data_IF_676269676290
#
_entry.id   IF_676269676290
#
_cell.length_a   1.000
_cell.length_b   1.000
_cell.length_c   1.000
_cell.angle_alpha   90.00
_cell.angle_beta   90.00
_cell.angle_gamma   90.00
#
_symmetry.space_group_name_H-M   'P 1'
#
loop_
_entity.id
_entity.type
_entity.pdbx_description
1 polymer ?
#
# COMPACT_ATOMS: atom_id res chain seq x y z
N UNK A 1 14.54 -60.16 -1.71
CA UNK A 1 13.95 -59.14 -1.28
C UNK A 1 14.29 -57.53 -1.16
N UNK A 2 13.71 -57.25 -2.45
CA UNK A 2 14.42 -56.00 -2.78
C UNK A 2 14.02 -54.83 -1.78
N UNK A 3 15.08 -54.05 -1.14
CA UNK A 3 14.55 -52.36 -0.40
C UNK A 3 15.91 -51.83 -1.27
N UNK A 4 15.33 -50.94 -2.11
CA UNK A 4 15.78 -49.78 -3.21
C UNK A 4 14.95 -48.80 -3.57
N UNK A 5 13.73 -49.01 -3.07
CA UNK A 5 12.48 -48.14 -3.96
C UNK A 5 11.92 -46.79 -2.83
N UNK A 6 12.72 -46.25 -1.65
CA UNK A 6 12.37 -45.32 -1.27
C UNK A 6 12.88 -43.83 -0.91
N UNK A 7 14.24 -43.50 -1.85
CA UNK A 7 15.13 -42.55 -1.58
C UNK A 7 14.71 -41.31 -2.96
N UNK A 8 13.95 -41.65 -4.04
CA UNK A 8 13.75 -40.56 -5.47
C UNK A 8 12.74 -39.40 -5.13
N UNK A 9 11.58 -39.45 -4.06
CA UNK A 9 10.55 -38.54 -3.98
C UNK A 9 11.25 -37.30 -2.88
N UNK A 10 12.07 -36.88 -2.86
CA UNK A 10 11.88 -35.71 -1.99
C UNK A 10 12.76 -34.60 -2.49
N UNK A 11 12.93 -33.90 -3.81
CA UNK A 11 14.18 -33.37 -4.62
C UNK A 11 12.76 -33.06 -5.52
N UNK A 12 11.21 -33.53 -5.49
CA UNK A 12 10.46 -32.49 -6.85
C UNK A 12 9.67 -31.48 -5.69
N UNK A 13 9.87 -31.27 -4.49
CA UNK A 13 8.80 -30.76 -4.13
C UNK A 13 9.19 -29.21 -3.43
N UNK A 14 10.29 -28.68 -3.92
CA UNK A 14 10.74 -27.70 -3.29
C UNK A 14 10.45 -26.31 -3.94
N UNK A 15 10.19 -26.43 -5.54
CA UNK A 15 10.05 -26.03 -6.44
C UNK A 15 9.10 -25.01 -6.90
N UNK A 16 7.98 -25.79 -6.23
CA UNK A 16 6.24 -25.03 -6.38
C UNK A 16 6.01 -23.65 -5.11
N UNK A 17 6.74 -24.21 -4.20
CA UNK A 17 6.31 -22.96 -3.06
C UNK A 17 6.52 -21.59 -3.39
N UNK A 18 7.37 -20.96 -4.42
CA UNK A 18 8.42 -19.65 -3.94
C UNK A 18 7.64 -18.73 -4.90
N UNK A 19 6.51 -19.02 -5.82
CA UNK A 19 5.94 -18.30 -6.80
C UNK A 19 4.77 -17.42 -6.12
N UNK A 20 4.85 -17.54 -4.57
CA UNK A 20 3.34 -17.02 -3.87
C UNK A 20 3.84 -15.89 -2.81
N UNK A 21 4.88 -15.66 -2.68
CA UNK A 21 5.44 -14.38 -2.13
C UNK A 21 5.75 -13.19 -3.38
N UNK A 22 5.73 -13.09 -4.25
CA UNK A 22 5.97 -12.08 -5.03
C UNK A 22 4.96 -11.12 -4.88
N UNK A 23 6.01 -9.61 -4.63
CA UNK A 23 4.43 -8.59 -4.25
C UNK A 23 4.05 -8.55 -5.36
N UNK A 24 2.74 -7.46 -5.41
CA UNK A 24 1.83 -7.75 -6.50
C UNK A 24 2.48 -6.37 -7.48
N UNK A 25 2.86 -6.44 -8.64
CA UNK A 25 2.88 -5.12 -9.19
C UNK A 25 3.55 -3.95 -8.99
N UNK A 26 1.99 -3.59 -8.30
CA UNK A 26 1.43 -2.66 -7.81
C UNK A 26 2.35 -1.75 -6.90
N UNK A 27 2.63 -2.90 -5.67
CA UNK A 27 4.05 -2.32 -4.99
C UNK A 27 5.03 -2.31 -5.39
N UNK A 28 6.09 -2.69 -6.41
CA UNK A 28 7.21 -1.87 -6.61
C UNK A 28 7.11 -0.72 -7.98
N UNK A 29 5.72 0.09 -7.51
CA UNK A 29 5.59 1.07 -8.71
C UNK A 29 5.54 2.62 -7.70
N UNK A 30 6.45 1.92 -6.13
CA UNK A 30 6.49 3.23 -4.87
C UNK A 30 7.77 3.91 -4.87
N UNK A 31 8.03 4.84 -5.59
CA UNK A 31 9.01 5.58 -5.11
C UNK A 31 9.51 6.02 -3.56
N UNK A 32 10.66 5.80 -3.26
CA UNK A 32 10.29 6.37 -0.91
C UNK A 32 10.25 7.62 -1.39
N UNK A 33 9.01 8.37 -0.75
CA UNK A 33 8.99 9.66 -0.68
C UNK A 33 9.43 10.06 0.74
N UNK A 34 11.00 10.35 0.99
CA UNK A 34 11.54 10.98 2.09
C UNK A 34 11.00 12.18 2.78
N UNK A 35 10.42 13.12 1.96
CA UNK A 35 9.98 14.39 1.98
C UNK A 35 8.47 14.30 3.23
N UNK A 36 7.80 13.12 3.57
CA UNK A 36 7.07 13.07 4.73
C UNK A 36 7.00 12.83 5.98
N UNK A 37 8.47 12.18 6.11
CA UNK A 37 8.46 11.18 7.32
C UNK A 37 7.73 10.17 8.18
N UNK A 38 7.97 10.03 9.18
CA UNK A 38 7.24 9.81 10.19
C UNK A 38 6.42 10.70 9.83
N UNK A 39 4.77 10.20 10.23
CA UNK A 39 2.95 10.53 10.19
C UNK A 39 2.61 10.20 11.64
N UNK A 40 2.00 11.31 11.97
CA UNK A 40 1.30 10.92 13.05
C UNK A 40 -0.09 11.68 12.91
N UNK A 41 -1.09 10.36 12.51
CA UNK A 41 -2.74 11.05 12.40
C UNK A 41 -3.70 11.15 13.71
N UNK A 42 -3.67 12.60 13.52
CA UNK A 42 -4.21 12.97 15.00
C UNK A 42 -5.48 14.02 14.18
N UNK A 43 -6.47 13.50 15.15
CA UNK A 43 -8.02 14.36 14.79
C UNK A 43 -7.84 15.65 14.28
N UNK A 44 -8.45 16.29 13.44
CA UNK A 44 -7.97 18.43 12.48
C UNK A 44 -8.29 18.94 13.71
N UNK A 45 -7.86 20.19 13.07
CA UNK A 45 -7.23 21.54 14.32
C UNK A 45 -6.53 21.19 15.13
N UNK A 46 -5.70 20.22 15.08
CA UNK A 46 -4.30 20.39 16.49
C UNK A 46 -5.52 19.43 17.33
N UNK A 47 -6.03 18.37 17.16
CA UNK A 47 -7.06 18.20 17.81
C UNK A 47 -7.63 17.64 19.16
N UNK A 48 -8.28 17.41 19.98
CA UNK A 48 -8.58 16.91 21.11
C UNK A 48 -8.63 15.33 21.34
N UNK A 49 -7.92 14.00 21.69
CA UNK A 49 -7.58 13.09 21.45
C UNK A 49 -8.37 12.41 22.65
N UNK A 50 -9.15 11.34 22.80
CA UNK A 50 -10.06 11.07 23.57
C UNK A 50 -9.00 10.40 24.47
N UNK A 51 -9.44 10.47 26.14
CA UNK A 51 -8.40 10.40 27.08
C UNK A 51 -8.53 8.81 26.97
N UNK A 52 -9.20 7.76 26.98
CA UNK A 52 -9.11 6.59 26.44
C UNK A 52 -9.07 5.97 24.92
N UNK A 53 -8.12 7.10 24.39
CA UNK A 53 -7.79 6.37 23.06
C UNK A 53 -7.35 5.01 23.17
N UNK A 54 -7.40 4.24 22.89
CA UNK A 54 -6.95 2.76 22.69
C UNK A 54 -5.74 2.52 22.26
N UNK A 55 -4.66 3.31 21.12
CA UNK A 55 -3.70 3.50 20.04
C UNK A 55 -3.35 4.70 20.04
N UNK A 56 -2.47 5.52 19.99
CA UNK A 56 -1.88 6.59 19.18
C UNK A 56 -0.72 5.44 18.05
N UNK A 57 -1.48 5.93 16.69
CA UNK A 57 -0.67 5.42 15.50
C UNK A 57 0.94 6.38 14.85
N UNK A 58 1.58 6.07 14.43
CA UNK A 58 3.15 6.51 13.61
C UNK A 58 2.95 5.53 12.59
N UNK A 59 2.91 6.07 11.89
CA UNK A 59 2.96 5.38 9.88
C UNK A 59 4.23 5.89 9.77
N UNK A 60 5.31 4.72 9.34
CA UNK A 60 6.58 5.15 8.34
C UNK A 60 6.59 5.83 7.58
N UNK A 61 7.27 6.12 7.15
CA UNK A 61 7.86 6.96 5.53
C UNK A 61 7.39 5.78 4.78
N UNK A 62 6.84 5.76 3.43
CA UNK A 62 6.51 4.94 2.51
C UNK A 62 7.67 3.93 1.98
N UNK A 63 7.72 2.60 2.25
CA UNK A 63 8.43 1.46 1.94
C UNK A 63 9.25 1.59 3.10
N UNK A 64 9.53 2.24 3.85
CA UNK A 64 10.77 1.80 5.07
C UNK A 64 10.20 1.43 5.99
N UNK A 65 10.32 1.10 7.13
CA UNK A 65 10.42 0.51 8.56
C UNK A 65 11.08 1.79 9.20
N UNK A 66 10.24 2.10 10.31
CA UNK A 66 10.25 2.88 11.28
C UNK A 66 11.15 1.96 12.91
N UNK A 67 11.95 2.34 13.68
CA UNK A 67 12.50 2.17 14.89
C UNK A 67 11.18 1.89 15.93
N UNK A 68 10.85 0.57 16.50
CA UNK A 68 9.78 1.01 17.04
C UNK A 68 10.32 1.41 18.65
N UNK A 69 11.80 1.34 18.67
CA UNK A 69 12.41 1.58 20.28
C UNK A 69 12.58 3.09 20.61
N UNK A 70 12.24 3.93 19.02
CA UNK A 70 12.30 5.51 18.90
C UNK A 70 10.92 6.47 19.53
N UNK A 71 9.92 5.60 19.10
CA UNK A 71 8.70 5.99 19.56
C UNK A 71 8.35 5.75 21.04
N UNK A 72 7.55 7.21 21.12
CA UNK A 72 7.24 7.87 22.94
C UNK A 72 6.25 8.64 22.78
N UNK A 73 5.87 8.54 23.63
CA UNK A 73 5.06 9.46 24.43
C UNK A 73 5.28 10.60 25.44
N UNK A 74 5.64 11.63 25.21
CA UNK A 74 5.84 12.83 26.70
C UNK A 74 4.91 13.75 27.08
N UNK A 75 5.54 14.07 28.07
CA UNK A 75 4.81 15.71 28.47
C UNK A 75 5.57 16.68 27.72
N UNK A 76 5.22 17.88 27.55
CA UNK A 76 5.85 19.09 26.93
C UNK A 76 6.85 19.07 27.72
N UNK A 77 7.34 18.73 28.66
CA UNK A 77 8.85 19.12 29.40
C UNK A 77 9.86 18.50 28.91
N UNK A 78 9.37 17.24 28.24
CA UNK A 78 10.16 15.98 27.55
C UNK A 78 9.98 14.89 28.99
N UNK A 79 9.72 14.71 29.90
CA UNK A 79 9.51 13.52 30.45
C UNK A 79 7.98 12.58 29.91
N UNK A 80 8.70 11.18 30.22
CA UNK A 80 8.49 10.17 29.67
C UNK A 80 6.97 9.71 30.42
N UNK A 81 5.82 9.37 29.30
CA UNK A 81 4.85 8.86 29.77
C UNK A 81 5.00 7.05 29.81
N UNK A 82 4.15 6.45 30.34
CA UNK A 82 4.67 5.23 30.43
C UNK A 82 3.34 4.57 29.32
N UNK A 83 3.81 3.36 28.05
CA UNK A 83 3.29 3.44 27.32
C UNK A 83 3.81 2.15 26.50
N UNK A 84 3.30 1.16 26.04
CA UNK A 84 3.86 0.04 25.35
C UNK A 84 3.68 0.06 23.70
N UNK A 85 4.91 -0.07 23.07
CA UNK A 85 4.45 0.04 21.37
C UNK A 85 4.50 -1.56 20.96
N UNK A 86 3.41 -1.35 19.60
CA UNK A 86 3.14 -2.59 19.38
C UNK A 86 2.57 -2.52 17.91
N UNK A 87 3.22 -3.54 17.28
CA UNK A 87 2.81 -3.67 15.79
C UNK A 87 1.56 -3.45 15.59
N UNK A 88 1.10 -2.30 14.54
CA UNK A 88 0.27 -2.06 13.87
C UNK A 88 0.00 -2.46 12.91
N UNK A 89 -1.33 -2.45 11.92
CA UNK A 89 -1.87 -2.88 10.43
C UNK A 89 -0.71 -2.28 9.66
N UNK A 90 -0.78 -3.44 8.69
CA UNK A 90 0.10 -2.38 7.55
C UNK A 90 1.42 -1.50 7.72
N UNK A 91 2.26 -2.31 8.47
CA UNK A 91 3.81 -1.99 8.86
C UNK A 91 3.54 -0.68 9.33
N UNK A 92 2.43 0.02 10.39
CA UNK A 92 2.59 1.03 11.05
C UNK A 92 2.88 0.52 12.45
N UNK A 93 3.13 1.27 13.13
CA UNK A 93 3.38 1.15 14.86
C UNK A 93 2.25 1.66 15.42
N UNK A 94 1.97 1.13 17.14
CA UNK A 94 0.75 1.76 17.92
C UNK A 94 1.57 1.88 19.35
N UNK A 95 1.73 3.31 19.98
CA UNK A 95 1.80 3.19 20.81
C UNK A 95 0.57 3.47 22.15
N UNK A 96 0.45 2.92 23.06
CA UNK A 96 -0.69 2.39 23.75
C UNK A 96 -0.42 2.47 25.37
N UNK A 97 -1.01 3.94 25.55
CA UNK A 97 -0.88 4.08 27.27
C UNK A 97 -1.05 3.19 27.75
N UNK A 98 -0.19 3.14 29.09
CA UNK A 98 -0.58 2.06 30.04
C UNK A 98 -1.52 2.36 30.90
N UNK A 99 -2.07 3.58 31.15
CA UNK A 99 -3.39 4.69 31.87
C UNK A 99 -4.09 4.99 31.11
N UNK A 100 -5.17 5.51 31.24
CA UNK A 100 -6.06 6.43 30.64
C UNK A 100 -5.26 7.99 30.55
N UNK A 101 -5.05 8.70 29.13
CA UNK A 101 -4.82 10.15 29.53
C UNK A 101 -5.57 10.74 30.19
N UNK A 102 -4.66 11.87 30.53
CA UNK A 102 -5.28 13.02 31.77
C UNK A 102 -5.89 14.07 30.73
N UNK A 103 -7.35 14.32 31.28
CA UNK A 103 -8.34 15.17 30.68
C UNK A 103 -7.52 16.51 30.76
N UNK A 104 -7.47 17.61 29.51
CA UNK A 104 -7.06 18.86 29.53
C UNK A 104 -5.04 19.22 29.37
N UNK A 105 -4.44 17.81 29.78
CA UNK A 105 -3.23 17.46 29.46
C UNK A 105 -2.36 17.73 28.34
N UNK A 106 -1.46 18.08 27.82
CA UNK A 106 -0.98 18.59 26.55
C UNK A 106 -0.06 17.21 26.48
N UNK A 107 0.17 16.88 25.42
CA UNK A 107 1.16 15.39 25.19
C UNK A 107 1.94 15.72 24.07
N UNK A 108 3.18 15.10 23.77
CA UNK A 108 4.00 14.62 22.77
C UNK A 108 3.89 13.77 22.36
N UNK A 109 4.11 13.41 21.03
CA UNK A 109 4.57 11.72 20.11
C UNK A 109 5.45 12.40 19.80
N UNK A 110 6.08 11.49 19.70
CA UNK A 110 7.91 11.46 18.94
C UNK A 110 7.99 10.06 18.49
N UNK A 111 8.98 10.07 17.15
CA UNK A 111 9.43 8.95 16.52
C UNK A 111 11.08 9.54 15.69
N UNK A 112 11.53 8.50 15.54
CA UNK A 112 12.73 8.67 14.30
C UNK A 112 12.29 7.92 13.19
N UNK A 113 12.09 8.03 12.31
CA UNK A 113 12.17 7.78 10.98
C UNK A 113 13.63 6.93 9.82
N UNK A 114 13.58 5.75 9.38
CA UNK A 114 14.87 6.06 8.44
C UNK A 114 14.62 6.21 7.19
N UNK A 115 15.28 7.26 6.43
CA UNK A 115 14.64 7.48 5.27
C UNK A 115 16.23 6.65 4.70
N UNK A 116 16.51 5.87 3.35
CA UNK A 116 17.93 5.73 3.16
C UNK A 116 18.94 6.91 2.46
N UNK A 117 18.03 7.82 2.16
CA UNK A 117 19.17 8.36 1.28
C UNK A 117 19.40 10.20 2.31
N UNK A 118 18.51 10.24 3.22
CA UNK A 118 18.54 11.64 4.31
C UNK A 118 18.42 10.88 5.55
N UNK A 119 19.34 9.61 5.91
CA UNK A 119 19.17 9.51 7.07
C UNK A 119 18.44 9.60 8.39
N UNK A 120 18.53 9.28 9.74
CA UNK A 120 16.79 8.99 10.33
C UNK A 120 16.75 10.96 11.36
N UNK A 121 15.66 10.87 10.70
CA UNK A 121 15.00 11.94 11.27
C UNK A 121 13.88 12.13 11.85
N UNK A 122 14.21 12.33 13.53
CA UNK A 122 12.71 12.77 14.49
C UNK A 122 12.07 13.76 13.95
N UNK A 123 10.48 13.09 14.22
CA UNK A 123 9.44 13.72 13.96
C UNK A 123 8.98 13.68 15.14
N UNK A 124 7.85 14.69 15.51
CA UNK A 124 7.00 15.07 16.53
C UNK A 124 5.79 15.49 16.07
N UNK A 125 4.68 15.44 16.94
CA UNK A 125 3.38 16.28 17.39
C UNK A 125 2.92 16.20 18.79
N UNK A 126 2.15 17.64 18.69
CA UNK A 126 1.32 17.44 19.65
C UNK A 126 0.26 17.63 19.67
N UNK A 127 -0.59 17.35 21.04
CA UNK A 127 -2.37 17.18 20.58
C UNK A 127 -2.48 17.57 22.28
N UNK A 128 -3.85 17.65 22.71
CA UNK A 128 -4.43 17.71 24.06
C UNK A 128 -5.03 16.42 24.10
N UNK A 129 -5.17 16.31 25.44
CA UNK A 129 -6.55 14.60 25.91
C UNK A 129 -6.89 15.66 26.12
N UNK A 130 -8.57 14.92 25.75
CA UNK A 130 -9.66 15.71 26.12
C UNK A 130 -10.68 14.82 27.30
N UNK A 131 -12.09 14.62 27.62
CA UNK A 131 -12.55 13.79 27.99
C UNK A 131 -12.66 12.11 27.39
N UNK A 132 -13.00 11.25 28.60
CA UNK A 132 -13.09 9.54 27.88
C UNK A 132 -13.98 9.52 26.82
N UNK A 133 -14.11 8.97 25.85
CA UNK A 133 -15.25 8.78 24.91
C UNK A 133 -15.61 7.87 24.87
N UNK A 134 -17.01 7.32 24.89
CA UNK A 134 -17.53 5.79 24.46
C UNK A 134 -16.31 5.44 22.80
N UNK A 135 -16.14 4.09 23.56
CA UNK A 135 -15.96 3.18 21.73
C UNK A 135 -17.13 3.77 20.64
N UNK A 136 -16.88 3.46 19.54
CA UNK A 136 -17.56 3.70 18.65
C UNK A 136 -18.49 2.58 18.29
N UNK A 137 -19.71 2.18 17.89
CA UNK A 137 -20.59 1.23 17.80
C UNK A 137 -20.61 1.01 15.97
N UNK A 138 -20.57 1.93 15.20
CA UNK A 138 -20.91 2.32 14.21
C UNK A 138 -20.30 2.74 13.01
N UNK A 139 -19.87 2.62 11.98
CA UNK A 139 -19.36 2.96 11.03
C UNK A 139 -19.67 3.87 10.56
N UNK A 140 -21.46 4.60 10.17
CA UNK A 140 -21.86 5.30 9.61
C UNK A 140 -22.43 5.01 8.22
N UNK A 141 -22.44 5.93 7.15
CA UNK A 141 -23.31 5.72 5.79
C UNK A 141 -21.80 5.86 4.71
N UNK A 142 -22.64 4.86 4.42
CA UNK A 142 -21.73 4.52 2.67
C UNK A 142 -22.77 4.68 1.67
N UNK A 143 -22.63 5.63 0.51
CA UNK A 143 -23.55 5.48 -0.88
C UNK A 143 -22.14 5.68 -1.83
N UNK A 144 -23.11 5.35 -3.26
CA UNK A 144 -21.85 5.41 -4.34
C UNK A 144 -22.71 6.59 -5.50
N UNK A 145 -21.83 7.32 -5.78
CA UNK A 145 -21.88 8.30 -6.79
C UNK A 145 -22.67 7.53 -8.08
N UNK A 146 -23.35 8.46 -9.12
CA UNK A 146 -23.70 7.60 -10.62
C UNK A 146 -22.39 7.47 -11.35
N UNK A 147 -22.15 6.67 -11.63
CA UNK A 147 -21.07 5.98 -12.65
C UNK A 147 -20.83 7.19 -13.39
N UNK A 148 -19.50 7.77 -13.90
CA UNK A 148 -19.46 8.48 -14.68
C UNK A 148 -18.22 7.75 -15.89
N UNK A 149 -18.79 7.85 -17.10
CA UNK A 149 -17.69 7.46 -18.24
C UNK A 149 -16.50 8.68 -18.79
N UNK A 150 -15.14 8.42 -18.85
CA UNK A 150 -15.03 8.72 -19.14
C UNK A 150 -13.35 7.97 -18.97
N UNK A 151 -12.03 8.99 -19.22
CA UNK A 151 -10.40 8.82 -18.82
C UNK A 151 -9.66 8.79 -17.61
N UNK A 152 -9.64 8.19 -17.14
CA UNK A 152 -9.31 8.25 -15.79
C UNK A 152 -7.43 8.15 -15.50
N UNK A 153 -7.04 7.90 -14.45
CA UNK A 153 -5.95 7.72 -14.30
C UNK A 153 -5.82 6.70 -13.63
N UNK A 154 -4.84 5.56 -13.65
CA UNK A 154 -4.68 4.28 -13.29
C UNK A 154 -3.27 4.00 -12.65
N UNK A 155 -2.44 3.98 -11.52
CA UNK A 155 -1.51 4.05 -11.13
C UNK A 155 -1.23 1.99 -11.28
N UNK A 156 -0.12 2.16 -11.34
CA UNK A 156 0.51 0.31 -10.83
C UNK A 156 0.65 -0.32 -12.75
N UNK A 157 0.95 -0.07 -13.85
CA UNK A 157 1.87 -0.46 -14.81
C UNK A 157 3.11 -0.50 -14.31
N UNK A 158 3.48 -1.22 -15.18
CA UNK A 158 5.26 -1.69 -14.65
C UNK A 158 6.19 -1.09 -14.77
N UNK A 159 5.86 0.14 -15.16
CA UNK A 159 6.88 1.72 -15.46
C UNK A 159 6.62 2.81 -14.84
N UNK A 160 5.40 2.13 -13.56
CA UNK A 160 5.17 3.15 -12.43
C UNK A 160 4.61 4.55 -13.00
N UNK A 161 3.93 4.48 -14.03
CA UNK A 161 3.97 5.81 -14.71
C UNK A 161 2.42 5.76 -14.45
N UNK A 162 1.35 6.90 -14.59
CA UNK A 162 0.26 7.60 -14.62
C UNK A 162 -0.36 7.08 -15.64
N UNK A 163 -0.91 6.00 -16.17
CA UNK A 163 -1.55 5.36 -16.75
C UNK A 163 -2.86 5.92 -17.24
N UNK A 164 -3.15 6.75 -18.29
CA UNK A 164 -4.59 6.79 -18.60
C UNK A 164 -5.16 5.83 -18.97
N UNK A 165 -6.13 5.34 -18.01
CA UNK A 165 -7.50 4.60 -19.19
C UNK A 165 -8.53 4.89 -19.51
N UNK A 166 -9.23 4.24 -20.06
CA UNK A 166 -10.70 4.61 -20.59
C UNK A 166 -11.71 3.45 -19.82
N UNK A 167 -12.81 3.80 -19.55
CA UNK A 167 -13.83 3.26 -18.93
C UNK A 167 -15.21 3.76 -18.24
N UNK A 168 -15.59 3.10 -17.55
CA UNK A 168 -16.51 3.81 -16.38
C UNK A 168 -15.95 3.77 -14.89
N UNK A 169 -15.93 4.64 -14.26
CA UNK A 169 -15.77 4.67 -12.81
C UNK A 169 -16.49 5.45 -11.92
N UNK A 170 -16.57 5.27 -10.17
CA UNK A 170 -17.70 5.58 -9.64
C UNK A 170 -16.63 5.76 -8.27
N UNK A 171 -16.98 7.34 -7.52
CA UNK A 171 -16.56 7.35 -5.82
C UNK A 171 -17.57 7.00 -4.96
N UNK A 172 -17.22 6.13 -3.77
CA UNK A 172 -17.83 6.15 -2.38
C UNK A 172 -17.79 7.27 -1.46
N UNK A 173 -18.62 7.42 -1.40
CA UNK A 173 -19.22 8.47 -0.79
C UNK A 173 -19.44 7.89 0.98
N UNK A 174 -18.30 8.25 1.94
CA UNK A 174 -18.48 7.82 3.33
C UNK A 174 -19.09 9.13 3.94
N UNK A 175 -20.13 8.66 4.92
CA UNK A 175 -20.23 10.03 6.01
C UNK A 175 -20.29 8.69 7.24
N UNK A 176 -19.14 9.45 8.35
CA UNK A 176 -18.93 8.73 9.56
C UNK A 176 -19.69 9.37 10.52
N UNK A 177 -20.43 7.85 11.26
CA UNK A 177 -21.12 8.25 12.42
C UNK A 177 -20.22 9.34 13.40
N UNK A 178 -21.56 10.29 14.16
CA UNK A 178 -20.84 11.24 14.69
C UNK A 178 -19.33 10.43 16.20
N UNK A 179 -20.27 9.37 16.15
CA UNK A 179 -18.96 8.40 17.65
C UNK A 179 -18.18 8.22 16.99
N UNK A 180 -17.62 8.29 15.50
CA UNK A 180 -16.37 7.30 14.96
C UNK A 180 -15.46 8.60 14.34
N UNK A 181 -16.25 10.33 14.31
CA UNK A 181 -15.57 11.20 14.33
C UNK A 181 -14.02 11.28 14.71
N UNK A 182 -13.94 11.56 16.48
CA UNK A 182 -13.12 11.38 17.11
C UNK A 182 -11.95 10.27 17.31
N UNK A 183 -12.21 9.11 16.52
CA UNK A 183 -11.34 7.96 16.21
C UNK A 183 -10.83 7.57 15.17
N UNK A 184 -11.42 8.31 13.93
CA UNK A 184 -11.09 8.42 12.41
C UNK A 184 -9.32 8.47 12.28
N UNK A 185 -8.18 9.31 13.06
CA UNK A 185 -7.43 8.73 12.77
C UNK A 185 -6.77 7.69 13.08
N UNK A 186 -6.94 6.94 13.98
CA UNK A 186 -6.51 5.44 14.50
C UNK A 186 -7.13 4.41 13.59
N UNK A 187 -8.20 4.41 13.23
CA UNK A 187 -8.66 3.34 11.52
C UNK A 187 -7.80 3.19 10.61
N UNK A 188 -7.82 2.21 10.07
CA UNK A 188 -7.51 1.64 9.02
C UNK A 188 -8.58 0.23 8.61
N UNK A 189 -8.92 1.11 7.01
CA UNK A 189 -9.56 0.78 6.42
C UNK A 189 -9.56 -0.55 5.06
N UNK A 190 -10.50 -1.11 5.37
CA UNK A 190 -10.52 -2.34 4.22
C UNK A 190 -11.93 -1.91 2.95
N UNK A 191 -11.90 -1.56 1.45
CA UNK A 191 -12.99 -1.66 1.05
C UNK A 191 -12.63 -3.69 0.04
N UNK A 192 -14.03 -3.91 0.20
CA UNK A 192 -14.12 -4.87 -0.36
C UNK A 192 -14.92 -4.90 -2.20
N UNK A 193 -14.72 -5.45 -2.99
CA UNK A 193 -16.27 -5.64 -3.84
C UNK A 193 -16.28 -6.83 -4.22
N UNK A 194 -17.97 -6.95 -4.20
CA UNK A 194 -18.11 -8.35 -4.29
C UNK A 194 -17.33 -9.87 -3.32
N UNK A 195 -17.13 -9.20 -2.28
CA UNK A 195 -16.38 -9.65 -1.32
C UNK A 195 -15.10 -10.31 -1.60
N UNK A 196 -14.38 -9.69 -2.22
CA UNK A 196 -13.20 -10.03 -2.73
C UNK A 196 -12.07 -8.39 -2.13
N UNK A 197 -11.33 -8.24 -1.93
CA UNK A 197 -10.37 -7.25 -0.94
C UNK A 197 -9.89 -6.42 -2.52
N UNK A 198 -10.80 -5.18 -2.37
CA UNK A 198 -10.49 -4.09 -3.55
C UNK A 198 -9.08 -3.58 -3.24
N UNK A 199 -9.56 -2.45 -2.27
CA UNK A 199 -8.50 -1.79 -1.47
C UNK A 199 -8.46 -1.84 -0.20
N UNK A 200 -7.39 -1.33 0.69
CA UNK A 200 -6.73 -0.89 1.84
C UNK A 200 -6.57 0.62 1.64
N UNK A 201 -6.14 1.16 3.33
CA UNK A 201 -5.94 2.01 3.52
C UNK A 201 -5.31 2.30 5.05
N UNK A 202 -4.09 2.97 5.32
CA UNK A 202 -3.46 3.15 6.87
C UNK A 202 -4.78 4.18 7.04
N UNK A 203 -4.11 4.61 8.48
CA UNK A 203 -4.21 5.30 9.03
C UNK A 203 -4.47 6.96 8.60
N UNK A 204 -6.05 7.80 9.24
CA UNK A 204 -6.14 8.79 8.89
C UNK A 204 -6.27 9.25 7.33
N UNK A 205 -6.39 7.90 6.65
CA UNK A 205 -6.75 8.51 5.27
C UNK A 205 -8.21 9.28 4.74
N UNK A 206 -9.55 8.85 6.05
CA UNK A 206 -10.52 9.58 5.87
C UNK A 206 -11.05 10.54 6.68
N UNK A 207 -10.91 11.68 6.15
CA UNK A 207 -11.23 13.21 7.13
C UNK A 207 -12.41 12.85 7.79
N UNK A 208 -13.43 13.89 8.78
CA UNK A 208 -14.40 13.70 9.41
C UNK A 208 -15.22 13.95 8.70
N UNK A 209 -15.69 14.52 7.28
CA UNK A 209 -16.42 14.66 6.51
C UNK A 209 -16.58 12.86 5.77
N UNK A 210 -15.71 12.10 5.90
CA UNK A 210 -15.63 11.00 5.55
C UNK A 210 -14.82 11.09 3.99
N UNK A 211 -14.65 12.18 3.46
CA UNK A 211 -14.02 12.33 2.52
C UNK A 211 -12.30 12.14 2.28
N UNK A 212 -11.63 11.76 1.18
CA UNK A 212 -10.18 10.79 1.02
C UNK A 212 -9.71 12.01 1.40
N UNK A 213 -8.11 12.17 2.01
CA UNK A 213 -7.56 12.81 2.27
C UNK A 213 -6.38 12.66 1.38
N UNK A 214 -6.47 13.88 0.53
CA UNK A 214 -5.50 14.10 -0.85
C UNK A 214 -3.92 14.36 -0.46
N UNK A 215 -3.72 14.95 0.67
CA UNK A 215 -2.43 15.25 1.55
C UNK A 215 -1.78 13.56 1.40
N UNK A 216 -2.63 12.71 1.71
CA UNK A 216 -2.16 11.58 2.37
C UNK A 216 -1.88 10.73 0.97
N UNK A 217 -2.75 10.80 0.48
CA UNK A 217 -2.23 9.98 -1.21
C UNK A 217 -1.19 10.06 -1.91
N UNK A 218 -0.45 11.29 -1.52
CA UNK A 218 0.92 11.70 -2.77
C UNK A 218 1.88 11.15 -1.86
N UNK A 219 2.08 10.96 -0.76
CA UNK A 219 3.08 10.19 -0.05
C UNK A 219 2.66 8.41 -0.73
N UNK A 220 1.95 7.94 -0.10
CA UNK A 220 1.90 6.44 -0.12
C UNK A 220 1.32 6.05 -1.44
N UNK A 221 1.24 6.36 -2.86
CA UNK A 221 0.67 5.94 -4.06
C UNK A 221 -0.54 5.23 -3.42
N UNK A 222 -1.33 4.80 -2.69
CA UNK A 222 -2.90 4.53 -2.32
C UNK A 222 -3.54 5.22 -2.83
N UNK A 223 -3.57 4.53 -4.16
CA UNK A 223 -5.15 4.42 -4.59
C UNK A 223 -6.39 4.98 -4.05
N UNK A 224 -7.05 6.02 -4.61
CA UNK A 224 -8.22 6.78 -3.87
C UNK A 224 -8.98 5.29 -3.23
N UNK A 225 -8.74 5.16 -2.18
CA UNK A 225 -9.55 4.13 -0.97
C UNK A 225 -11.30 3.85 -1.60
N UNK A 226 -11.82 4.74 -2.02
CA UNK A 226 -13.01 4.88 -2.26
C UNK A 226 -13.44 5.09 -4.06
N UNK A 227 -12.57 4.73 -4.69
CA UNK A 227 -12.93 4.97 -6.20
C UNK A 227 -12.53 3.63 -6.48
N UNK A 228 -13.71 2.96 -7.65
CA UNK A 228 -14.19 2.42 -8.50
C UNK A 228 -14.22 1.76 -9.95
N UNK A 229 -13.49 1.12 -10.38
CA UNK A 229 -13.68 1.26 -11.96
C UNK A 229 -13.91 0.04 -12.56
N UNK A 230 -13.98 0.15 -14.07
CA UNK A 230 -14.43 -0.87 -15.24
C UNK A 230 -13.06 -0.02 -16.06
N UNK A 231 -12.10 -0.91 -16.55
CA UNK A 231 -11.76 -0.08 -17.70
C UNK A 231 -12.59 -1.32 -19.15
N UNK A 232 -12.77 -0.18 -19.99
CA UNK A 232 -13.44 -1.04 -21.39
C UNK A 232 -12.80 -0.73 -22.55
N UNK A 233 -11.79 0.15 -22.57
CA UNK A 233 -10.68 -0.08 -23.61
C UNK A 233 -9.40 -0.36 -22.83
N UNK A 234 -8.83 -1.38 -22.91
CA UNK A 234 -7.36 -1.72 -22.40
C UNK A 234 -6.10 -0.67 -23.49
N UNK A 235 -5.38 -0.11 -23.13
CA UNK A 235 -4.18 0.05 -24.27
C UNK A 235 -3.03 -1.18 -24.01
N UNK A 236 -3.00 -1.86 -22.98
CA UNK A 236 -2.59 -2.62 -23.12
C UNK A 236 -2.59 -3.88 -24.18
N UNK A 237 -1.09 -4.33 -24.74
CA UNK A 237 -1.35 -5.62 -26.29
C UNK A 237 -2.01 -6.25 -25.77
N UNK A 238 -1.85 -7.31 -24.51
CA UNK A 238 -1.79 -8.44 -23.83
C UNK A 238 -3.82 -8.36 -23.81
N UNK A 239 -4.56 -7.37 -24.19
CA UNK A 239 -5.74 -7.61 -24.06
C UNK A 239 -6.70 -7.46 -22.76
N UNK A 240 -5.56 -8.08 -21.85
CA UNK A 240 -6.44 -8.28 -20.33
C UNK A 240 -6.33 -6.85 -19.61
N UNK A 241 -7.27 -6.61 -18.99
CA UNK A 241 -7.63 -5.48 -18.73
C UNK A 241 -7.04 -5.56 -16.94
N UNK A 242 -6.31 -4.24 -16.75
CA UNK A 242 -4.95 -4.45 -15.19
C UNK A 242 -6.19 -5.50 -14.26
N UNK A 243 -5.04 -5.78 -13.38
CA UNK A 243 -5.49 -7.20 -12.48
C UNK A 243 -6.82 -6.52 -11.19
N UNK A 244 -6.59 -5.30 -10.98
CA UNK A 244 -7.25 -4.40 -10.17
C UNK A 244 -8.69 -3.90 -10.94
N UNK A 245 -9.02 -3.95 -11.42
CA UNK A 245 -10.44 -3.56 -12.61
C UNK A 245 -11.59 -4.77 -12.30
N UNK A 246 -12.90 -4.16 -12.40
CA UNK A 246 -13.79 -4.55 -12.20
C UNK A 246 -13.98 -4.79 -13.40
N UNK A 247 -15.30 -6.13 -13.59
CA UNK A 247 -15.92 -6.67 -14.86
C UNK A 247 -17.03 -5.76 -14.91
N UNK A 248 -17.68 -5.24 -16.34
CA UNK A 248 -18.82 -4.71 -16.64
C UNK A 248 -19.67 -5.35 -15.77
N UNK A 249 -21.18 -5.05 -14.95
CA UNK A 249 -22.05 -5.66 -14.69
C UNK A 249 -22.41 -4.65 -12.89
N UNK A 250 -23.37 -5.96 -12.26
CA UNK A 250 -23.71 -4.70 -10.89
C UNK A 250 -22.60 -5.62 -9.96
N UNK A 251 -22.44 -4.93 -9.37
CA UNK A 251 -21.15 -5.01 -7.99
C UNK A 251 -22.11 -4.27 -6.32
N UNK A 252 -21.37 -5.03 -5.59
CA UNK A 252 -21.92 -4.72 -3.90
C UNK A 252 -20.25 -4.58 -3.41
N UNK A 253 -20.00 -2.98 -3.01
CA UNK A 253 -18.97 -2.42 -2.24
C UNK A 253 -19.14 -2.79 -0.88
N UNK A 254 -18.37 -3.08 0.29
CA UNK A 254 -18.62 -3.13 1.08
C UNK A 254 -17.32 -1.82 2.15
N UNK A 255 -17.43 -1.62 3.16
CA UNK A 255 -16.62 -0.58 3.39
C UNK A 255 -16.08 -1.66 5.06
N UNK A 256 -15.50 -1.94 5.39
CA UNK A 256 -14.71 -2.24 7.01
C UNK A 256 -13.64 -1.28 7.39
N UNK A 257 -14.02 -0.79 8.74
CA UNK A 257 -13.24 -0.37 9.90
C UNK A 257 -12.68 -0.93 10.95
N UNK A 258 -11.57 -0.73 11.41
CA UNK A 258 -11.25 -1.56 12.43
C UNK A 258 -10.08 -0.38 13.20
N UNK A 259 -10.49 -0.31 14.38
CA UNK A 259 -9.66 0.83 15.79
C UNK A 259 -8.82 -0.40 16.00
N UNK A 260 -7.38 0.42 15.97
CA UNK A 260 -6.36 -0.57 16.55
C UNK A 260 -6.26 -0.42 17.79
N UNK A 261 -5.55 -1.78 18.31
CA UNK A 261 -5.60 -1.81 19.79
C UNK A 261 -6.76 -2.22 20.55
N UNK A 262 -7.95 -1.89 20.17
CA UNK A 262 -9.41 -1.93 20.80
C UNK A 262 -9.90 -3.03 19.98
N UNK A 263 -8.89 -3.82 19.12
CA UNK A 263 -9.41 -4.49 18.02
C UNK A 263 -11.26 -5.06 17.70
N UNK A 264 -11.35 -3.85 17.39
CA UNK A 264 -12.78 -3.41 17.48
C UNK A 264 -13.16 -3.00 16.13
N UNK A 265 -13.88 -4.18 15.10
CA UNK A 265 -13.95 -4.41 13.91
C UNK A 265 -15.32 -3.56 13.82
N UNK A 266 -15.84 -2.42 13.34
CA UNK A 266 -17.04 -1.93 13.42
C UNK A 266 -18.28 -2.90 12.43
N UNK A 267 -19.41 -2.92 12.45
CA UNK A 267 -20.28 -3.63 11.44
C UNK A 267 -20.20 -3.00 10.00
N UNK A 268 -19.89 -3.34 9.24
CA UNK A 268 -19.47 -3.06 7.54
C UNK A 268 -20.53 -2.05 7.07
N UNK A 269 -20.45 -1.62 6.29
CA UNK A 269 -21.63 -1.03 5.95
C UNK A 269 -20.88 -1.22 4.05
N UNK A 270 -22.45 -1.26 3.55
CA UNK A 270 -22.64 -1.85 2.00
C UNK A 270 -23.03 -1.05 1.13
N UNK A 271 -22.79 -0.79 -0.13
CA UNK A 271 -23.89 0.07 -1.15
C UNK A 271 -23.63 -1.09 -2.53
N UNK A 272 -24.37 -1.04 -3.40
CA UNK A 272 -24.91 -1.62 -4.59
C UNK A 272 -24.80 -0.60 -5.48
N UNK A 273 -23.98 -0.74 -6.78
CA UNK A 273 -23.53 -0.01 -7.53
C UNK A 273 -23.17 -0.54 -9.10
N UNK A 274 -23.49 0.01 -10.31
CA UNK A 274 -23.30 -0.89 -11.88
C UNK A 274 -22.39 -0.16 -12.54
N UNK A 275 -21.82 -0.46 -12.93
CA UNK A 275 -20.43 -0.23 -14.03
C UNK A 275 -20.74 -1.02 -15.58
N UNK A 276 -20.78 -0.34 -16.39
CA UNK A 276 -20.91 -0.27 -17.60
C UNK A 276 -19.65 -0.05 -18.94
N UNK A 277 -19.83 -0.52 -19.74
CA UNK A 277 -19.03 -0.46 -21.11
C UNK A 277 -19.83 -0.31 -21.87
N UNK A 278 -19.40 0.93 -22.47
CA UNK A 278 -20.50 0.92 -24.36
C UNK A 278 -20.25 0.01 -24.97
N UNK A 279 -21.27 -0.46 -25.37
CA UNK A 279 -20.88 -1.75 -26.75
C UNK A 279 -20.42 -1.02 -27.65
N UNK A 280 -19.14 -1.63 -28.38
CA UNK A 280 -17.93 -1.43 -29.09
C UNK A 280 -18.26 -1.04 -30.32
N UNK A 281 -19.76 -0.53 -30.60
CA UNK A 281 -20.52 0.27 -31.95
C UNK A 281 -20.10 1.46 -31.64
N UNK A 282 -20.35 2.13 -30.31
CA UNK A 282 -20.16 3.70 -30.17
C UNK A 282 -18.74 3.72 -30.11
N UNK A 283 -17.91 3.11 -29.67
CA UNK A 283 -16.63 3.71 -29.52
C UNK A 283 -15.67 4.11 -31.11
N UNK A 284 -16.20 3.43 -31.92
CA UNK A 284 -15.56 3.39 -33.71
C UNK A 284 -15.12 4.72 -34.03
N UNK A 285 -15.56 6.26 -33.60
CA UNK A 285 -15.34 7.35 -34.39
C UNK A 285 -13.88 8.06 -33.70
N UNK A 286 -13.02 7.84 -34.31
CA UNK A 286 -11.74 8.44 -34.03
C UNK A 286 -10.71 8.46 -33.02
N UNK A 287 -10.94 6.96 -32.12
CA UNK A 287 -9.51 7.03 -31.42
C UNK A 287 -8.62 5.90 -32.30
N UNK A 288 -7.32 6.11 -32.51
CA UNK A 288 -6.23 6.12 -33.22
C UNK A 288 -6.47 4.53 -32.35
N UNK A 289 -6.31 3.06 -33.58
CA UNK A 289 -6.19 1.88 -33.20
C UNK A 289 -5.22 1.62 -32.19
N UNK A 290 -4.92 0.79 -30.62
CA UNK A 290 -4.23 0.70 -30.27
C UNK A 290 -3.26 0.14 -31.09
N UNK A 291 -1.75 0.33 -31.75
CA UNK A 291 -1.11 -0.37 -32.32
C UNK A 291 -0.21 -1.53 -31.56
N UNK A 292 -1.04 -2.41 -31.36
CA UNK A 292 -0.60 -3.56 -31.18
C UNK A 292 -0.57 -4.11 -32.66
N UNK A 293 1.06 -3.57 -32.82
CA UNK A 293 1.22 -4.57 -34.27
C UNK A 293 1.10 -6.07 -33.84
N UNK A 294 0.57 -6.75 -34.73
CA UNK A 294 1.20 -7.89 -34.43
C UNK A 294 2.44 -8.31 -35.50
N UNK A 295 2.60 -8.74 -34.27
CA UNK A 295 4.26 -9.03 -35.15
C UNK A 295 4.33 -9.74 -36.59
N UNK A 296 4.08 -9.65 -37.41
CA UNK A 296 4.56 -9.95 -38.68
C UNK A 296 5.86 -9.99 -38.51
N UNK A 297 6.78 -11.17 -39.07
CA UNK A 297 7.68 -10.92 -39.41
C UNK A 297 8.69 -9.94 -39.78
N UNK A 298 9.42 -8.73 -39.71
CA UNK A 298 10.30 -8.24 -39.96
C UNK A 298 11.21 -8.89 -41.66
N UNK A 299 10.06 -9.19 -42.33
CA UNK A 299 10.66 -9.67 -43.79
C UNK A 299 11.22 -8.36 -44.43
N UNK A 300 12.85 -8.22 -44.11
CA UNK A 300 13.47 -7.48 -44.92
C UNK A 300 13.06 -6.81 -46.42
N UNK A 301 13.74 -5.79 -46.67
CA UNK A 301 13.93 -5.68 -48.26
C UNK A 301 13.68 -3.95 -48.54
N UNK A 302 15.01 -3.15 -48.50
CA UNK A 302 15.24 -2.70 -49.43
C UNK A 302 15.23 -0.95 -48.48
N UNK A 303 15.93 0.24 -48.75
CA UNK A 303 17.30 0.27 -49.44
C UNK A 303 18.04 1.23 -48.86
N UNK A 304 19.32 1.11 -48.84
CA UNK A 304 20.27 2.05 -48.63
C UNK A 304 20.25 3.39 -49.25
N UNK A 305 20.12 4.56 -48.97
CA UNK A 305 20.47 6.00 -49.64
C UNK A 305 21.69 6.14 -48.68
N UNK A 306 22.81 6.27 -49.51
CA UNK A 306 24.15 6.64 -49.07
C UNK A 306 23.74 8.15 -49.22
N UNK A 307 24.33 8.78 -47.51
CA UNK A 307 24.35 10.13 -47.41
C UNK A 307 25.87 10.51 -47.34
N UNK A 308 26.02 11.46 -47.33
CA UNK A 308 27.97 11.60 -47.51
C UNK A 308 28.30 12.01 -46.14
N UNK A 309 29.57 12.32 -46.12
CA UNK A 309 30.43 11.96 -44.53
C UNK A 309 30.29 13.06 -44.28
N UNK A 310 30.18 12.92 -42.43
CA UNK A 310 30.10 14.04 -41.66
C UNK A 310 31.75 14.40 -41.22
N UNK A 311 31.89 16.22 -41.28
CA UNK A 311 32.68 16.40 -40.73
C UNK A 311 33.17 16.44 -39.34
N UNK A 312 34.40 16.28 -38.81
CA UNK A 312 34.59 16.30 -37.42
C UNK A 312 34.04 17.13 -36.56
N UNK A 313 33.28 17.39 -35.30
CA UNK A 313 33.17 18.31 -34.26
C UNK A 313 33.68 17.41 -32.95
N UNK A 314 34.56 17.76 -31.66
CA UNK A 314 35.35 17.37 -30.73
C UNK A 314 33.58 17.24 -29.66
N UNK A 315 32.95 16.88 -29.06
CA UNK A 315 32.32 17.78 -28.03
C UNK A 315 32.13 16.11 -26.68
N UNK A 316 32.53 16.18 -25.76
CA UNK A 316 32.40 15.55 -24.52
C UNK A 316 31.33 14.41 -24.33
N UNK A 317 31.64 13.75 -24.27
CA UNK A 317 30.70 12.26 -23.93
C UNK A 317 30.58 12.32 -22.09
N UNK A 318 29.23 12.87 -21.53
CA UNK A 318 28.97 12.61 -20.18
C UNK A 318 28.33 10.95 -20.41
N UNK A 319 28.40 10.53 -19.50
CA UNK A 319 28.05 8.90 -19.61
C UNK A 319 26.70 8.76 -18.86
N UNK A 320 25.68 7.70 -19.64
CA UNK A 320 24.51 7.62 -18.98
C UNK A 320 24.86 6.47 -18.21
N UNK A 321 24.15 6.55 -17.34
CA UNK A 321 23.81 5.63 -15.81
C UNK A 321 23.10 3.85 -16.54
N UNK A 322 23.57 2.73 -16.94
CA UNK A 322 23.39 1.91 -16.72
C UNK A 322 22.91 1.01 -15.40
N UNK A 323 21.67 0.84 -15.59
CA UNK A 323 21.08 0.10 -14.15
C UNK A 323 20.98 -1.19 -14.61
N UNK A 324 22.46 -2.02 -14.16
CA UNK A 324 22.28 -3.19 -14.60
C UNK A 324 21.68 -3.94 -13.26
N UNK A 325 20.44 -4.61 -13.38
CA UNK A 325 19.79 -5.76 -12.55
C UNK A 325 20.13 -7.17 -12.79
N UNK A 326 20.08 -7.96 -11.52
CA UNK A 326 20.06 -8.90 -11.72
C UNK A 326 21.62 -9.62 -11.20
N UNK A 327 21.17 -9.86 -9.80
CA UNK A 327 22.08 -10.95 -9.24
C UNK A 327 22.17 -11.36 -7.57
N UNK A 328 21.05 -11.82 -7.05
CA UNK A 328 20.93 -12.53 -5.84
C UNK A 328 19.94 -13.39 -5.67
N UNK A 329 20.79 -14.32 -6.44
CA UNK A 329 20.16 -15.80 -6.26
C UNK A 329 21.64 -17.01 -6.44
N UNK A 330 22.10 -17.21 -5.00
CA UNK A 330 22.68 -18.56 -4.96
C UNK A 330 23.83 -18.42 -3.49
N UNK A 331 23.71 -17.79 -2.98
CA UNK A 331 24.88 -17.61 -1.78
C UNK A 331 23.53 -17.96 0.03
N UNK A 332 22.77 -18.44 -0.44
CA UNK A 332 22.10 -18.41 0.76
C UNK A 332 21.72 -20.33 1.88
N UNK A 333 22.64 -20.89 0.15
CA UNK A 333 22.24 -22.61 0.43
C UNK A 333 23.26 -22.93 1.64
N UNK A 334 24.15 -22.50 1.85
CA UNK A 334 25.08 -23.59 2.45
C UNK A 334 25.83 -23.12 3.96
N UNK A 335 24.96 -22.05 4.46
CA UNK A 335 24.65 -22.45 6.05
C UNK A 335 23.70 -23.30 6.77
N UNK A 336 22.70 -23.93 6.04
CA UNK A 336 22.11 -25.01 7.02
C UNK A 336 22.21 -26.04 7.46
N UNK A 337 23.47 -26.78 6.45
CA UNK A 337 24.30 -27.93 6.82
C UNK A 337 25.19 -28.13 7.77
N UNK A 338 25.55 -27.12 8.35
CA UNK A 338 26.94 -27.32 9.68
C UNK A 338 26.20 -27.26 10.89
N UNK A 339 25.36 -27.38 11.19
CA UNK A 339 24.66 -27.37 12.74
C UNK A 339 24.12 -28.69 12.95
N UNK A 340 23.82 -29.91 11.80
CA UNK A 340 23.53 -31.48 13.02
C UNK A 340 24.77 -32.27 13.12
N UNK A 341 26.33 -31.41 13.03
CA UNK A 341 27.20 -32.69 13.44
C UNK A 341 27.64 -32.51 14.74
N UNK A 342 27.35 -31.85 15.79
CA UNK A 342 27.70 -31.00 17.16
C UNK A 342 27.16 -31.42 18.33
N UNK A 343 27.11 -33.03 18.35
CA UNK A 343 26.37 -33.83 19.53
C UNK A 343 26.64 -35.20 19.60
N UNK A 344 27.84 -35.47 19.67
CA UNK A 344 28.13 -37.04 20.29
C UNK A 344 29.07 -36.78 21.41
N UNK A 345 28.69 -37.71 22.48
CA UNK A 345 30.44 -37.31 23.00
C UNK A 345 30.40 -36.22 24.15
N UNK A 346 29.63 -37.22 25.46
CA UNK A 346 30.42 -37.17 26.69
C UNK A 346 29.86 -38.19 28.12
N UNK A 347 29.74 -39.15 27.70
CA UNK A 347 29.29 -40.62 28.98
C UNK A 347 30.85 -40.37 29.51
N UNK A 348 31.17 -40.87 31.37
CA UNK A 348 31.85 -41.30 31.62
C UNK A 348 32.43 -40.62 32.98
N UNK A 349 32.36 -40.67 34.23
CA UNK A 349 33.44 -41.32 35.46
C UNK A 349 32.28 -41.10 36.44
N UNK A 350 32.73 -42.55 36.75
CA UNK A 350 32.96 -43.08 38.03
C UNK A 350 34.31 -42.94 38.15
#
# INVERSE_FOLDING_TARGET
>A
MNEDAWKWSAVGMFLVGLGMLAPTPARACIAPDCEQGVRFPLPGDGGVVPANVPGLVAIPPLLESMDPSTLRLLLPDGTPVSATVTAGAHGTQVLVPDAPLEPGTSYRIEAKGACERQGPQTRSVTFTAGPALPLPTTLGTLTADTPIQGSFKVYGDWICSEGREQGESTTLRFTPSPELVPFLPWVHWTVEVDGKPWRYATHGVLSSTGEDNVAWHRSDNVWKLLFLYTVCVSRSCSGQPPDDSLLPGRHRATLTATLEHANLTLPPVSVDFELSCPTRGALADGHPRAQCADGGPLAGGGSVDEDPPPVPVPGDSKKGCTQAGGGLTVLGLLATLRLWNGRSSRRAKH
#
